data_IF_300018633641
#
_entry.id   IF_300018633641
#
_cell.length_a   1.000
_cell.length_b   1.000
_cell.length_c   1.000
_cell.angle_alpha   90.00
_cell.angle_beta   90.00
_cell.angle_gamma   90.00
#
_symmetry.space_group_name_H-M   'P 1'
#
loop_
_entity.id
_entity.type
_entity.pdbx_description
1 polymer ?
#
# COMPACT_ATOMS: atom_id res chain seq x y z
N UNK A 1 -14.43 21.20 5.22
CA UNK A 1 -12.72 20.74 6.40
C UNK A 1 -13.14 19.36 6.09
N UNK A 2 -11.89 19.03 5.52
CA UNK A 2 -11.59 17.88 3.97
C UNK A 2 -11.76 16.43 4.66
N UNK A 3 -12.87 16.09 4.92
CA UNK A 3 -13.26 14.77 5.86
C UNK A 3 -12.51 13.66 5.40
N UNK A 4 -12.46 13.45 3.81
CA UNK A 4 -11.59 12.51 2.94
C UNK A 4 -10.33 12.87 3.55
N UNK A 5 -9.54 13.90 3.27
CA UNK A 5 -8.21 13.92 3.58
C UNK A 5 -7.95 13.69 4.82
N UNK A 6 -8.42 13.60 5.94
CA UNK A 6 -8.76 13.60 7.38
C UNK A 6 -8.54 12.02 7.72
N UNK A 7 -8.91 11.13 6.72
CA UNK A 7 -9.82 9.57 6.78
C UNK A 7 -8.56 9.28 5.94
N UNK A 8 -7.38 9.53 5.35
CA UNK A 8 -6.42 9.39 4.74
C UNK A 8 -5.31 9.76 5.44
N UNK A 9 -4.92 10.96 5.70
CA UNK A 9 -4.18 11.42 6.90
C UNK A 9 -4.02 10.64 7.90
N UNK A 10 -5.34 10.58 8.60
CA UNK A 10 -5.42 9.58 9.64
C UNK A 10 -5.33 7.66 10.11
N UNK A 11 -5.78 7.66 8.55
CA UNK A 11 -5.16 6.39 8.46
C UNK A 11 -3.28 5.77 7.98
N UNK A 12 -2.50 7.00 7.77
CA UNK A 12 -1.51 6.79 7.58
C UNK A 12 -0.98 6.89 8.57
N UNK A 13 -1.05 8.03 9.45
CA UNK A 13 -0.77 8.45 10.90
C UNK A 13 -1.04 7.23 12.31
N UNK A 14 -1.61 6.61 11.97
CA UNK A 14 -2.41 5.51 12.77
C UNK A 14 -1.29 4.21 12.27
N UNK A 15 -1.46 4.13 10.91
CA UNK A 15 -0.43 2.84 10.92
C UNK A 15 1.06 2.93 11.16
N UNK A 16 1.14 4.71 10.81
CA UNK A 16 3.18 4.98 11.08
C UNK A 16 2.87 4.50 12.60
N UNK A 17 2.31 5.23 13.72
CA UNK A 17 2.10 4.92 15.35
C UNK A 17 2.08 3.65 15.67
N UNK A 18 1.51 1.98 14.58
CA UNK A 18 1.51 0.99 15.48
C UNK A 18 2.52 0.32 14.95
N UNK A 19 3.27 0.93 13.64
CA UNK A 19 4.61 0.49 13.05
C UNK A 19 5.68 0.77 14.31
N UNK A 20 5.50 1.72 14.59
CA UNK A 20 6.63 2.17 15.22
C UNK A 20 6.47 1.29 16.99
N UNK A 21 5.54 1.13 17.09
CA UNK A 21 5.26 0.83 18.51
C UNK A 21 5.04 -0.91 18.68
N UNK A 22 5.35 -1.53 16.95
CA UNK A 22 5.17 -3.35 17.19
C UNK A 22 6.37 -3.87 17.37
N UNK A 23 7.95 -3.42 17.29
CA UNK A 23 8.95 -4.12 17.59
C UNK A 23 8.97 -4.81 18.70
N UNK A 24 9.26 -6.44 18.74
CA UNK A 24 9.28 -7.06 19.86
C UNK A 24 8.04 -7.63 20.06
N UNK A 25 6.50 -7.25 19.29
CA UNK A 25 5.60 -8.08 20.15
C UNK A 25 5.03 -8.88 18.32
N UNK A 26 5.69 -9.86 18.70
CA UNK A 26 5.69 -11.20 17.50
C UNK A 26 4.03 -11.39 16.79
N UNK A 27 3.26 -11.16 17.64
CA UNK A 27 1.72 -11.88 17.57
C UNK A 27 0.89 -10.20 16.73
N UNK A 28 1.11 -9.36 17.65
CA UNK A 28 0.99 -8.35 16.51
C UNK A 28 1.66 -7.80 15.11
N UNK A 29 2.79 -8.27 14.79
CA UNK A 29 3.27 -8.16 13.80
C UNK A 29 2.32 -9.59 12.61
N UNK A 30 2.42 -10.50 13.27
CA UNK A 30 1.75 -11.66 11.79
C UNK A 30 0.05 -11.52 11.72
N UNK A 31 -0.58 -10.62 12.81
CA UNK A 31 -2.29 -9.78 12.36
C UNK A 31 -2.13 -9.02 11.75
N UNK A 32 -1.05 -7.59 11.77
CA UNK A 32 -1.25 -7.22 10.50
C UNK A 32 -0.77 -7.60 9.79
N UNK A 33 0.24 -7.75 9.58
CA UNK A 33 0.89 -8.69 7.88
C UNK A 33 -0.53 -9.58 7.63
N UNK A 34 -0.78 -10.32 8.23
CA UNK A 34 -2.11 -11.46 7.70
C UNK A 34 -3.19 -10.47 7.08
N UNK A 35 -3.62 -9.60 8.45
CA UNK A 35 -4.77 -8.29 7.53
C UNK A 35 -4.37 -7.16 6.65
N UNK A 36 -3.01 -7.11 6.53
CA UNK A 36 -2.95 -6.32 5.26
C UNK A 36 -3.07 -7.14 3.89
N UNK A 37 -2.34 -8.07 3.83
CA UNK A 37 -2.64 -9.22 2.75
C UNK A 37 -4.22 -9.57 2.44
N UNK A 38 -4.69 -10.20 3.30
CA UNK A 38 -6.59 -10.27 3.05
C UNK A 38 -6.80 -8.93 2.85
N UNK A 39 -7.13 -8.11 3.50
CA UNK A 39 -7.85 -7.06 3.18
C UNK A 39 -7.55 -6.07 1.67
N UNK A 40 -5.97 -6.29 1.63
CA UNK A 40 -5.53 -6.06 0.08
C UNK A 40 -6.43 -7.05 -1.29
N UNK A 41 -5.86 -8.43 -0.86
CA UNK A 41 -6.68 -9.31 -2.02
C UNK A 41 -8.23 -8.97 -1.95
N UNK A 42 -8.60 -8.99 -1.24
CA UNK A 42 -10.38 -8.09 -0.82
C UNK A 42 -10.61 -7.51 -1.34
N UNK A 43 -9.98 -6.33 -1.01
CA UNK A 43 -10.22 -4.21 -1.80
C UNK A 43 -10.23 -5.03 -3.51
N UNK A 44 -8.89 -5.52 -3.71
CA UNK A 44 -7.97 -5.57 -5.06
C UNK A 44 -9.47 -6.12 -6.06
N UNK A 45 -9.66 -7.42 -5.24
CA UNK A 45 -10.79 -8.55 -6.53
C UNK A 45 -12.04 -8.42 -6.15
N UNK A 46 -12.96 -7.50 -4.98
CA UNK A 46 -14.41 -7.50 -4.88
C UNK A 46 -14.58 -5.54 -5.44
N UNK A 47 -13.21 -5.11 -5.48
CA UNK A 47 -13.96 -3.52 -5.43
C UNK A 47 -12.83 -2.99 -6.31
N UNK A 48 -11.61 -3.16 -7.04
CA UNK A 48 -11.30 -2.08 -8.06
C UNK A 48 -11.08 -3.04 -8.97
N UNK A 49 -10.70 -4.52 -9.58
CA UNK A 49 -10.73 -4.92 -10.56
C UNK A 49 -12.56 -4.87 -11.13
N UNK A 50 -13.72 -5.27 -10.55
CA UNK A 50 -15.12 -4.75 -11.19
C UNK A 50 -15.13 -3.54 -11.25
N UNK A 51 -15.09 -2.40 -10.44
CA UNK A 51 -15.24 -1.14 -10.91
C UNK A 51 -13.96 -0.38 -12.19
N UNK A 52 -13.03 -1.09 -12.10
CA UNK A 52 -12.03 -1.08 -13.04
C UNK A 52 -12.73 -1.55 -15.01
N UNK A 53 -13.00 -2.50 -14.68
CA UNK A 53 -13.55 -3.41 -15.77
C UNK A 53 -15.10 -2.73 -16.30
N UNK A 54 -15.62 -2.21 -15.07
CA UNK A 54 -16.84 -1.86 -15.42
C UNK A 54 -16.97 0.01 -16.59
N UNK A 55 -16.10 0.37 -16.08
CA UNK A 55 -15.42 1.84 -16.32
C UNK A 55 -14.37 1.81 -17.50
N UNK A 56 -13.61 1.19 -17.87
CA UNK A 56 -12.44 1.10 -18.31
C UNK A 56 -12.39 -0.02 -19.33
N UNK A 57 -13.27 -0.99 -19.25
CA UNK A 57 -13.45 -2.14 -20.73
C UNK A 57 -12.38 -3.56 -19.74
N UNK A 58 -12.35 -4.23 -20.58
CA UNK A 58 -11.65 -5.38 -20.45
C UNK A 58 -10.30 -5.31 -20.78
N UNK A 59 -9.65 -4.45 -21.23
CA UNK A 59 -8.59 -3.92 -21.44
C UNK A 59 -7.51 -3.70 -20.48
N UNK A 60 -8.41 -3.51 -19.46
CA UNK A 60 -7.78 -2.66 -17.67
C UNK A 60 -6.90 -4.21 -17.61
N UNK A 61 -7.36 -5.29 -17.55
CA UNK A 61 -6.86 -6.32 -16.95
C UNK A 61 -5.42 -6.83 -17.39
N UNK A 62 -5.39 -5.85 -18.64
CA UNK A 62 -3.47 -5.92 -19.39
C UNK A 62 -2.99 -5.51 -18.07
N UNK A 63 -3.39 -4.01 -17.26
CA UNK A 63 -2.62 -3.29 -16.58
C UNK A 63 -2.26 -3.85 -15.17
N UNK A 64 -3.52 -4.38 -14.96
CA UNK A 64 -3.67 -5.32 -13.47
C UNK A 64 -2.42 -6.07 -13.68
N UNK A 65 -2.44 -7.72 -15.03
CA UNK A 65 -1.64 -8.55 -15.42
C UNK A 65 0.39 -8.11 -15.23
N UNK A 66 -0.17 -6.53 -15.53
CA UNK A 66 1.36 -6.05 -15.63
C UNK A 66 2.26 -5.67 -14.10
N UNK A 67 0.77 -5.04 -13.34
CA UNK A 67 0.99 -5.11 -12.22
C UNK A 67 1.61 -5.92 -11.00
N UNK A 68 0.93 -7.30 -11.28
CA UNK A 68 1.10 -8.38 -10.68
C UNK A 68 2.89 -8.45 -10.99
N UNK A 69 3.27 -8.88 -12.50
CA UNK A 69 4.34 -9.66 -12.80
C UNK A 69 5.42 -8.38 -12.79
N UNK A 70 5.21 -7.18 -12.59
CA UNK A 70 6.16 -6.28 -12.34
C UNK A 70 7.10 -6.61 -10.73
N UNK A 71 7.12 -6.86 -9.60
CA UNK A 71 7.61 -6.99 -8.76
C UNK A 71 8.67 -8.68 -9.06
N UNK A 72 7.86 -9.62 -9.45
CA UNK A 72 8.64 -10.83 -10.11
C UNK A 72 9.89 -10.14 -10.94
N UNK A 73 9.58 -8.99 -12.23
CA UNK A 73 11.26 -8.39 -12.92
C UNK A 73 11.52 -7.67 -12.34
N UNK A 74 11.03 -6.90 -11.54
CA UNK A 74 11.86 -6.58 -10.79
C UNK A 74 12.68 -6.95 -9.85
N UNK A 75 12.60 -8.16 -9.35
CA UNK A 75 13.09 -9.44 -8.35
C UNK A 75 14.43 -10.21 -9.57
N UNK A 76 13.86 -10.21 -10.76
CA UNK A 76 14.93 -10.91 -11.92
C UNK A 76 15.73 -9.98 -11.84
N UNK A 77 15.33 -8.56 -12.50
CA UNK A 77 16.23 -7.66 -12.88
C UNK A 77 17.85 -7.40 -11.48
N UNK A 78 17.39 -7.50 -10.38
CA UNK A 78 18.04 -6.82 -9.23
C UNK A 78 19.20 -8.44 -8.72
N UNK A 79 18.50 -9.61 -9.20
CA UNK A 79 19.41 -10.49 -8.74
C UNK A 79 20.82 -10.69 -9.53
N UNK A 80 21.09 -9.89 -10.80
CA UNK A 80 22.43 -10.03 -11.59
C UNK A 80 23.57 -9.66 -11.20
N UNK A 81 23.61 -9.00 -10.01
CA UNK A 81 24.95 -8.18 -9.31
C UNK A 81 25.10 -8.93 -7.95
N UNK A 82 26.53 -10.48 -8.08
CA UNK A 82 26.37 -11.82 -6.90
C UNK A 82 26.87 -10.87 -5.87
N UNK A 83 27.94 -9.64 -5.89
CA UNK A 83 29.21 -9.30 -5.29
C UNK A 83 29.11 -8.41 -3.94
N UNK A 84 27.64 -7.56 -3.99
CA UNK A 84 27.70 -7.31 -2.66
C UNK A 84 26.43 -6.91 -1.58
N UNK A 85 26.70 -7.28 -0.76
CA UNK A 85 25.93 -7.53 0.79
C UNK A 85 25.22 -5.90 1.62
N UNK A 86 24.68 -5.65 -0.21
CA UNK A 86 23.86 -4.11 -0.23
C UNK A 86 22.37 -4.39 -0.54
N UNK A 87 21.75 -5.78 -0.97
CA UNK A 87 20.58 -5.69 -0.91
C UNK A 87 19.91 -5.50 -0.25
N UNK A 88 19.87 -5.92 0.81
CA UNK A 88 18.47 -5.13 2.07
C UNK A 88 18.04 -3.68 1.77
N UNK A 89 19.23 -2.72 1.82
CA UNK A 89 19.31 -1.22 1.44
C UNK A 89 18.25 -0.95 0.17
N UNK A 90 18.77 -1.45 -1.26
CA UNK A 90 17.99 -1.48 -2.07
C UNK A 90 16.62 -2.04 -2.19
N UNK A 91 16.35 -3.21 -1.29
CA UNK A 91 14.96 -3.40 -1.52
C UNK A 91 14.46 -2.62 -0.52
N UNK A 92 14.50 -2.40 0.59
CA UNK A 92 14.03 -1.08 1.07
C UNK A 92 13.93 0.25 0.21
N UNK A 93 14.76 1.00 -0.37
CA UNK A 93 14.52 1.68 -1.14
C UNK A 93 13.53 1.97 -2.38
N UNK A 94 13.72 0.52 -2.96
CA UNK A 94 12.45 0.23 -4.25
C UNK A 94 11.02 -0.16 -3.29
N UNK A 95 11.56 -0.58 -2.27
CA UNK A 95 9.71 -0.55 -1.44
C UNK A 95 9.25 0.77 -1.16
N UNK A 96 9.87 1.82 -0.37
CA UNK A 96 9.57 2.51 -0.35
C UNK A 96 9.32 3.53 -1.68
N UNK A 97 9.81 3.40 -2.67
CA UNK A 97 9.56 3.88 -4.25
C UNK A 97 8.15 3.62 -4.47
N UNK A 98 8.28 2.43 -4.29
CA UNK A 98 6.79 1.43 -4.83
C UNK A 98 5.61 2.07 -4.07
N UNK A 99 5.75 1.87 -2.68
CA UNK A 99 5.13 2.78 -1.87
C UNK A 99 4.51 4.42 -2.37
N UNK A 100 5.49 5.11 -2.64
CA UNK A 100 5.60 6.28 -2.68
C UNK A 100 4.33 6.65 -4.25
N UNK A 101 4.40 5.83 -5.38
CA UNK A 101 3.63 5.52 -6.36
C UNK A 101 2.39 5.15 -5.77
N UNK A 102 2.02 3.75 -5.43
CA UNK A 102 0.90 3.53 -4.76
C UNK A 102 0.04 4.93 -3.98
N UNK A 103 0.96 5.34 -3.31
CA UNK A 103 -0.03 6.44 -2.34
C UNK A 103 -0.24 7.57 -3.31
N UNK A 104 0.51 7.80 -4.23
CA UNK A 104 -0.27 9.23 -5.24
C UNK A 104 -1.37 8.77 -6.20
N UNK A 105 -1.07 7.15 -6.60
CA UNK A 105 -2.36 6.59 -6.97
C UNK A 105 -3.68 6.50 -6.09
N UNK A 106 -3.76 6.02 -4.95
CA UNK A 106 -4.75 6.42 -4.09
C UNK A 106 -5.07 7.87 -3.87
N UNK A 107 -4.01 8.82 -3.88
CA UNK A 107 -4.58 10.54 -3.91
C UNK A 107 -5.37 10.81 -4.88
N UNK A 108 -5.06 10.41 -6.42
CA UNK A 108 -5.27 10.31 -8.05
C UNK A 108 -7.07 9.63 -7.76
N UNK A 109 -7.01 8.45 -7.53
CA UNK A 109 -8.42 8.09 -7.24
C UNK A 109 -9.27 8.63 -6.49
N UNK A 110 -8.88 8.84 -4.94
CA UNK A 110 -9.91 9.70 -4.08
C UNK A 110 -10.04 11.04 -4.68
N UNK A 111 -9.31 11.71 -5.63
CA UNK A 111 -9.51 13.06 -5.94
C UNK A 111 -10.43 13.21 -7.51
N UNK A 112 -10.78 11.68 -8.01
CA UNK A 112 -11.76 11.36 -9.26
C UNK A 112 -12.96 11.17 -8.29
N UNK A 113 -13.52 10.77 -7.39
CA UNK A 113 -14.23 9.99 -6.25
C UNK A 113 -15.09 11.18 -5.49
N UNK A 114 -14.29 12.40 -5.41
CA UNK A 114 -14.09 13.36 -4.56
C UNK A 114 -14.63 15.04 -4.79
N UNK A 115 -15.09 14.85 -6.51
CA UNK A 115 -14.39 16.01 -6.72
C UNK A 115 -16.14 17.26 -7.04
N UNK A 116 -16.09 17.93 -7.55
CA UNK A 116 -17.47 18.91 -7.40
C UNK A 116 -18.56 18.26 -8.19
N UNK A 117 -18.27 17.07 -9.08
CA UNK A 117 -19.01 16.56 -10.70
C UNK A 117 -19.70 15.59 -9.70
N UNK A 118 -19.35 15.07 -8.29
CA UNK A 118 -19.81 14.17 -7.82
C UNK A 118 -20.73 14.25 -5.78
N UNK A 119 -20.83 15.63 -5.97
CA UNK A 119 -21.81 16.29 -4.66
C UNK A 119 -23.05 15.81 -4.95
N UNK A 120 -23.28 14.59 -4.09
CA UNK A 120 -24.12 14.20 -3.67
C UNK A 120 -24.57 12.61 -3.64
N UNK A 121 -23.31 11.65 -4.41
CA UNK A 121 -23.19 10.14 -4.01
C UNK A 121 -22.20 10.01 -3.18
N UNK A 122 -22.59 9.26 -1.45
CA UNK A 122 -22.06 8.93 -0.50
C UNK A 122 -20.71 7.97 -1.08
N UNK A 123 -19.19 7.94 -1.34
CA UNK A 123 -18.98 6.82 -1.17
C UNK A 123 -17.85 6.53 -0.36
N UNK A 124 -18.44 6.85 0.81
CA UNK A 124 -18.10 6.41 2.31
C UNK A 124 -17.55 4.98 2.36
N UNK A 125 -18.28 3.95 1.36
CA UNK A 125 -17.53 2.60 1.20
C UNK A 125 -16.05 2.75 0.78
N UNK A 126 -15.55 3.20 -0.17
CA UNK A 126 -14.26 3.78 -1.08
C UNK A 126 -13.47 3.90 0.54
N UNK A 127 -13.95 5.15 0.54
CA UNK A 127 -12.85 5.71 1.57
C UNK A 127 -13.03 4.71 3.00
N UNK A 128 -13.90 3.97 3.64
CA UNK A 128 -13.64 2.86 4.81
C UNK A 128 -12.70 1.86 4.14
N UNK A 129 -12.33 1.39 2.80
CA UNK A 129 -11.91 0.58 2.09
C UNK A 129 -10.26 0.98 1.96
N UNK A 130 -10.29 2.57 1.57
CA UNK A 130 -8.84 3.02 2.06
C UNK A 130 -8.44 2.93 3.20
N UNK A 131 -9.11 3.55 3.73
CA UNK A 131 -8.63 3.57 5.42
C UNK A 131 -8.16 1.90 5.95
N UNK A 132 -9.19 1.45 5.46
CA UNK A 132 -8.82 0.13 6.07
C UNK A 132 -7.73 -0.99 5.93
N UNK A 133 -7.44 -0.41 4.92
CA UNK A 133 -6.05 -1.02 3.85
C UNK A 133 -4.93 -0.18 4.16
N UNK A 134 -5.21 0.64 4.43
CA UNK A 134 -4.03 1.88 4.40
C UNK A 134 -3.40 1.53 5.64
N UNK A 135 -4.10 1.39 6.66
CA UNK A 135 -3.60 1.29 8.41
C UNK A 135 -2.28 0.08 8.25
N UNK A 136 -2.46 -1.38 7.88
CA UNK A 136 -1.30 -2.29 7.79
C UNK A 136 -0.43 -1.96 7.08
N UNK A 137 -0.97 -1.70 5.93
CA UNK A 137 0.04 -1.14 4.95
C UNK A 137 1.52 -0.42 5.12
N UNK A 138 0.75 0.62 5.87
CA UNK A 138 2.06 1.73 6.49
C UNK A 138 2.38 1.43 7.78
N UNK A 139 2.12 0.26 8.47
CA UNK A 139 2.30 -0.48 9.94
C UNK A 139 3.79 -0.92 9.67
N UNK A 140 3.41 -2.42 8.68
CA UNK A 140 4.52 -2.78 7.68
C UNK A 140 5.78 -2.35 7.30
N UNK A 141 5.15 -0.87 6.10
CA UNK A 141 6.63 -0.52 5.96
C UNK A 141 7.44 0.17 7.05
N UNK A 142 6.84 0.96 7.98
CA UNK A 142 7.71 1.85 9.13
C UNK A 142 8.09 0.80 9.72
N UNK A 143 7.37 -0.86 10.03
CA UNK A 143 8.41 -1.65 11.31
C UNK A 143 9.42 -1.71 10.18
N UNK A 144 9.54 -1.81 8.93
CA UNK A 144 10.83 -2.60 8.20
C UNK A 144 11.70 -1.48 8.12
N UNK A 145 11.27 -0.33 8.02
CA UNK A 145 12.40 0.24 7.55
C UNK A 145 13.05 0.93 8.96
N UNK A 146 12.58 0.57 10.35
CA UNK A 146 12.84 0.40 12.06
C UNK A 146 13.66 -0.45 12.25
N UNK A 147 13.21 -1.71 11.65
CA UNK A 147 14.23 -2.98 11.82
C UNK A 147 15.46 -2.58 11.02
N UNK A 148 15.48 -2.31 9.61
CA UNK A 148 16.46 -2.04 9.54
C UNK A 148 17.51 -1.41 10.17
N UNK A 149 17.13 0.22 9.87
CA UNK A 149 17.67 1.06 11.17
C UNK A 149 18.29 0.93 11.75
N UNK A 150 17.66 -0.04 13.22
CA UNK A 150 17.75 -0.72 14.54
C UNK A 150 19.05 -1.46 14.91
N UNK A 151 19.34 -2.05 13.11
CA UNK A 151 20.28 -3.14 13.76
C UNK A 151 21.23 -2.89 12.92
N UNK A 152 21.65 -1.58 12.32
CA UNK A 152 22.85 -0.47 12.25
C UNK A 152 23.39 0.27 13.19
N UNK A 153 22.71 0.04 14.55
CA UNK A 153 23.03 1.08 15.61
C UNK A 153 23.66 0.30 16.56
N UNK A 154 23.93 -1.29 16.18
CA UNK A 154 23.97 -2.25 17.72
C UNK A 154 25.21 -2.88 17.45
#
# INVERSE_FOLDING_TARGET
MDWPIAIVVGSVAIGAVLGLIAPGRGRLLDAIRTFAVVSSVAVVVGRLIPDAVSTGGPRVLIAVAVAFIAPWLIERAAHEDPEHDHSSTMGLELSYWGLMVHKLGDGLALGSFTGEAHVGHHHGDVLTAIAVHSVPVIALITLAFTSAHGRNSG
#
